data_IF_346699084347
#
_entry.id   IF_346699084347
#
_cell.length_a   1.000
_cell.length_b   1.000
_cell.length_c   1.000
_cell.angle_alpha   90.00
_cell.angle_beta   90.00
_cell.angle_gamma   90.00
#
_symmetry.space_group_name_H-M   'P 1'
#
loop_
_entity.id
_entity.type
_entity.pdbx_description
1 polymer ?
#
# COMPACT_ATOMS: atom_id res chain seq x y z
N UNK A 1 -24.50 25.35 11.63
CA UNK A 1 -23.98 24.08 10.60
C UNK A 1 -22.40 23.56 11.28
N UNK A 2 -22.43 22.13 11.32
CA UNK A 2 -21.17 21.82 11.86
C UNK A 2 -20.33 21.48 10.82
N UNK A 3 -19.27 22.45 11.59
CA UNK A 3 -18.20 21.96 10.00
C UNK A 3 -17.31 21.00 10.99
N UNK A 4 -17.62 19.81 10.08
CA UNK A 4 -16.63 18.67 10.85
C UNK A 4 -14.91 18.86 10.26
N UNK A 5 -14.01 18.66 10.59
CA UNK A 5 -12.60 18.26 10.49
C UNK A 5 -12.10 17.33 11.11
N UNK A 6 -11.52 16.92 10.17
CA UNK A 6 -10.62 15.52 10.37
C UNK A 6 -9.32 15.43 10.33
N UNK A 7 -8.73 14.36 11.72
CA UNK A 7 -6.67 14.47 11.89
C UNK A 7 -6.03 13.68 10.71
N UNK A 8 -5.07 13.87 10.35
CA UNK A 8 -5.17 13.34 8.61
C UNK A 8 -3.87 12.65 9.19
N UNK A 9 -3.45 11.67 9.51
CA UNK A 9 -1.86 10.90 9.72
C UNK A 9 -1.69 10.61 8.52
N UNK A 10 -0.04 10.49 8.19
CA UNK A 10 0.60 9.95 7.60
C UNK A 10 1.46 9.45 7.82
N UNK A 11 1.39 7.80 7.18
CA UNK A 11 2.43 6.59 7.74
C UNK A 11 3.20 6.39 6.60
N UNK A 12 3.97 6.00 6.98
CA UNK A 12 4.91 4.76 5.84
C UNK A 12 5.36 3.63 6.71
N UNK A 13 5.10 2.49 6.36
CA UNK A 13 5.00 1.36 7.09
C UNK A 13 5.92 0.74 5.93
N UNK A 14 7.10 -0.17 6.57
CA UNK A 14 8.26 -0.64 6.24
C UNK A 14 8.41 -2.29 6.69
N UNK A 15 7.97 -3.17 5.49
CA UNK A 15 8.28 -4.67 5.23
C UNK A 15 9.57 -5.17 4.76
N UNK A 16 9.91 -6.05 5.50
CA UNK A 16 10.96 -6.76 4.45
C UNK A 16 10.51 -8.42 4.14
N UNK A 17 10.67 -8.06 2.60
CA UNK A 17 9.84 -9.07 1.96
C UNK A 17 10.86 -10.15 1.12
N UNK A 18 10.49 -11.15 1.36
CA UNK A 18 11.21 -12.13 0.86
C UNK A 18 10.95 -13.40 -0.52
N UNK A 19 11.49 -13.27 -1.57
CA UNK A 19 11.31 -14.15 -2.72
C UNK A 19 11.84 -15.18 -3.02
N UNK A 20 11.90 -16.53 -3.41
CA UNK A 20 12.49 -17.15 -4.00
C UNK A 20 11.88 -17.89 -5.73
N UNK A 21 12.79 -18.04 -6.41
CA UNK A 21 12.46 -18.68 -8.16
C UNK A 21 13.23 -19.91 -7.84
N UNK A 22 12.68 -21.48 -8.12
CA UNK A 22 13.46 -22.43 -8.08
C UNK A 22 14.64 -21.96 -9.59
N UNK A 23 15.75 -22.31 -9.62
CA UNK A 23 16.97 -22.20 -10.54
C UNK A 23 16.36 -22.89 -11.96
N UNK A 24 15.89 -24.25 -11.56
CA UNK A 24 15.11 -25.29 -12.88
C UNK A 24 14.04 -24.16 -13.47
N UNK A 25 13.40 -23.67 -12.97
CA UNK A 25 12.05 -22.62 -13.59
C UNK A 25 12.60 -21.46 -14.67
N UNK A 26 13.62 -21.01 -14.11
CA UNK A 26 14.60 -19.95 -15.07
C UNK A 26 15.28 -20.57 -16.50
N UNK A 27 15.29 -21.90 -16.18
CA UNK A 27 15.92 -22.67 -17.53
C UNK A 27 15.11 -22.37 -18.55
N UNK A 28 15.86 -22.37 -19.71
CA UNK A 28 14.96 -22.23 -20.77
C UNK A 28 15.82 -23.05 -21.84
N UNK A 29 14.80 -23.73 -22.88
CA UNK A 29 14.95 -24.83 -23.68
C UNK A 29 15.97 -25.89 -22.81
N UNK A 30 15.87 -26.03 -21.34
CA UNK A 30 16.92 -27.17 -20.47
C UNK A 30 18.30 -27.11 -20.54
N UNK A 31 18.60 -25.49 -21.13
CA UNK A 31 20.29 -24.93 -20.15
C UNK A 31 19.59 -24.15 -19.38
N UNK A 32 20.26 -24.37 -17.98
CA UNK A 32 20.28 -23.52 -16.98
C UNK A 32 21.19 -21.89 -16.92
N UNK A 33 20.10 -21.07 -16.59
CA UNK A 33 21.03 -19.75 -16.62
C UNK A 33 22.34 -19.77 -15.38
N UNK A 34 23.62 -18.83 -15.80
CA UNK A 34 24.37 -18.70 -14.60
C UNK A 34 23.93 -17.67 -13.75
N UNK A 35 24.67 -17.85 -12.35
CA UNK A 35 24.19 -17.57 -11.33
C UNK A 35 23.97 -16.17 -11.82
N UNK A 36 24.51 -15.52 -12.29
CA UNK A 36 24.16 -13.97 -12.31
C UNK A 36 22.79 -13.77 -13.23
N UNK A 37 22.99 -14.24 -14.03
CA UNK A 37 21.75 -13.95 -14.84
C UNK A 37 20.21 -14.76 -14.47
N UNK A 38 20.48 -15.93 -13.42
CA UNK A 38 19.49 -15.88 -12.16
C UNK A 38 18.94 -14.98 -11.66
N UNK A 39 19.55 -13.70 -10.82
CA UNK A 39 19.62 -12.95 -10.21
C UNK A 39 19.08 -11.58 -10.44
N UNK A 40 19.38 -11.98 -11.89
CA UNK A 40 18.93 -10.63 -12.63
C UNK A 40 17.40 -10.84 -13.13
N UNK A 41 16.95 -12.09 -13.43
CA UNK A 41 15.77 -12.26 -13.64
C UNK A 41 14.90 -12.49 -12.90
N UNK A 42 15.35 -12.75 -11.53
CA UNK A 42 15.05 -13.04 -10.41
C UNK A 42 14.37 -11.63 -9.90
N UNK A 43 15.17 -10.71 -9.62
CA UNK A 43 14.98 -9.54 -9.18
C UNK A 43 14.29 -8.86 -10.45
N UNK A 44 14.30 -9.03 -11.64
CA UNK A 44 13.13 -8.19 -12.21
C UNK A 44 11.66 -9.05 -12.19
N UNK A 45 11.83 -10.25 -12.23
CA UNK A 45 10.23 -10.83 -12.46
C UNK A 45 9.71 -10.10 -10.84
N UNK A 46 10.44 -10.09 -9.53
CA UNK A 46 9.90 -9.51 -8.31
C UNK A 46 9.33 -7.89 -8.69
N UNK A 47 9.79 -6.69 -9.45
CA UNK A 47 10.07 -5.30 -9.84
C UNK A 47 8.66 -5.59 -10.36
N UNK A 48 8.20 -6.76 -11.53
CA UNK A 48 7.33 -6.83 -12.69
C UNK A 48 5.96 -7.77 -12.01
N UNK A 49 6.19 -7.75 -10.47
CA UNK A 49 4.87 -8.64 -9.53
C UNK A 49 4.61 -9.72 -10.45
N UNK A 50 5.44 -10.83 -10.88
CA UNK A 50 5.54 -11.96 -11.32
C UNK A 50 5.24 -13.18 -10.26
N UNK A 51 6.05 -12.85 -9.15
CA UNK A 51 6.42 -13.75 -8.21
C UNK A 51 5.73 -13.04 -6.69
N UNK A 52 4.86 -13.86 -6.01
CA UNK A 52 4.85 -13.75 -4.51
C UNK A 52 5.52 -13.90 -3.80
N UNK A 53 5.48 -12.75 -2.15
CA UNK A 53 6.57 -13.51 -1.53
C UNK A 53 6.70 -14.43 -0.58
N UNK A 54 7.12 -14.98 -0.13
CA UNK A 54 7.24 -16.42 0.93
C UNK A 54 7.44 -15.94 2.21
N UNK A 55 7.60 -14.94 2.51
CA UNK A 55 8.00 -14.04 3.75
C UNK A 55 8.02 -12.73 3.83
N UNK A 56 6.95 -12.37 4.81
CA UNK A 56 6.88 -11.01 5.22
C UNK A 56 6.80 -10.66 6.37
N UNK A 57 7.83 -9.72 6.75
CA UNK A 57 8.09 -8.94 8.31
C UNK A 57 7.72 -7.60 8.05
N UNK A 58 6.99 -7.00 9.02
CA UNK A 58 6.72 -5.80 9.74
C UNK A 58 8.02 -4.88 10.48
N UNK A 59 8.77 -4.22 9.67
CA UNK A 59 9.70 -3.80 10.29
C UNK A 59 9.59 -2.11 11.07
N UNK A 60 7.89 -2.05 10.73
CA UNK A 60 7.95 -0.32 11.62
C UNK A 60 7.20 0.43 10.85
N UNK A 61 6.95 1.73 12.11
CA UNK A 61 6.39 2.38 11.12
C UNK A 61 6.17 3.89 11.46
N UNK A 62 6.90 4.80 10.23
CA UNK A 62 7.38 6.14 11.07
C UNK A 62 5.94 7.21 10.32
N UNK A 63 5.15 7.87 11.26
CA UNK A 63 4.64 9.12 11.26
C UNK A 63 5.06 9.93 10.28
N UNK A 64 5.31 10.30 8.92
CA UNK A 64 5.64 11.46 8.46
C UNK A 64 5.20 13.05 9.16
N UNK A 65 3.62 12.97 8.73
CA UNK A 65 2.69 14.01 9.39
C UNK A 65 1.54 13.93 9.59
N UNK A 66 0.87 14.92 10.55
CA UNK A 66 -0.15 14.98 11.10
C UNK A 66 -0.92 16.84 10.92
N UNK A 67 -2.26 16.74 10.41
CA UNK A 67 -2.40 17.41 9.90
C UNK A 67 -4.09 17.61 10.18
N UNK A 68 -4.95 18.99 10.45
CA UNK A 68 -6.13 19.11 10.24
C UNK A 68 -7.15 19.75 8.91
N UNK A 69 -7.33 18.83 8.33
CA UNK A 69 -8.60 19.43 7.13
C UNK A 69 -9.98 19.22 7.42
N UNK A 70 -10.40 20.16 6.86
CA UNK A 70 -12.01 20.01 6.80
C UNK A 70 -12.34 19.29 6.09
N UNK A 71 -13.89 18.88 5.31
CA UNK A 71 -14.41 17.93 5.03
C UNK A 71 -14.31 18.22 3.61
N UNK A 72 -14.12 19.38 2.75
CA UNK A 72 -14.16 19.46 1.45
C UNK A 72 -12.35 19.14 1.16
N UNK A 73 -11.67 19.91 2.08
CA UNK A 73 -10.25 19.35 1.88
C UNK A 73 -9.78 17.50 1.69
N UNK A 74 -10.49 17.05 2.89
CA UNK A 74 -10.27 15.89 3.34
C UNK A 74 -10.51 14.96 1.93
N UNK A 75 -11.42 15.14 0.98
CA UNK A 75 -12.38 14.59 0.39
C UNK A 75 -11.75 14.85 -0.66
N UNK A 76 -10.59 15.96 -1.25
CA UNK A 76 -9.84 16.29 -2.38
C UNK A 76 -8.66 15.34 -1.62
N UNK A 77 -8.42 15.10 -0.84
CA UNK A 77 -7.19 14.21 -0.91
C UNK A 77 -7.28 12.97 -1.34
N UNK A 78 -8.37 12.68 -0.29
CA UNK A 78 -9.23 10.99 -0.80
C UNK A 78 -9.20 10.87 -2.45
N UNK A 79 -9.95 11.77 -3.01
CA UNK A 79 -9.44 11.69 -4.61
C UNK A 79 -8.60 11.86 -5.51
N UNK A 80 -7.53 12.52 -4.70
CA UNK A 80 -6.01 12.67 -5.37
C UNK A 80 -5.33 11.19 -4.87
N UNK A 81 -5.61 10.59 -3.99
CA UNK A 81 -4.80 9.33 -3.91
C UNK A 81 -5.73 8.18 -4.29
N UNK A 82 -7.15 8.41 -4.62
CA UNK A 82 -7.93 7.32 -5.08
C UNK A 82 -8.82 7.45 -6.43
N UNK A 83 -7.96 7.95 -7.39
CA UNK A 83 -8.31 8.28 -8.69
C UNK A 83 -9.52 7.78 -9.15
N UNK A 84 -9.35 6.18 -8.46
CA UNK A 84 -10.29 5.14 -9.76
C UNK A 84 -11.18 5.13 -9.20
N UNK A 85 -11.81 6.02 -7.70
CA UNK A 85 -12.95 5.70 -7.37
C UNK A 85 -13.62 7.32 -7.06
N UNK A 86 -13.40 7.71 -7.73
CA UNK A 86 -13.39 9.65 -8.04
C UNK A 86 -14.83 9.66 -8.23
N UNK A 87 -15.78 9.06 -8.88
CA UNK A 87 -17.09 8.85 -9.07
C UNK A 87 -18.09 8.12 -7.94
N UNK A 88 -17.49 7.70 -6.72
CA UNK A 88 -18.64 8.15 -5.87
C UNK A 88 -18.66 8.61 -4.92
N UNK A 89 -20.16 9.18 -4.51
CA UNK A 89 -21.01 10.00 -3.82
C UNK A 89 -19.79 10.15 -2.32
N UNK A 90 -20.27 11.77 -2.39
CA UNK A 90 -19.54 12.12 -1.20
C UNK A 90 -19.50 11.26 0.30
N UNK A 91 -21.25 10.68 0.41
CA UNK A 91 -21.65 10.11 1.40
C UNK A 91 -20.64 8.60 1.92
N UNK A 92 -20.24 8.48 0.31
CA UNK A 92 -19.48 6.89 0.05
C UNK A 92 -18.21 7.24 0.41
N UNK A 93 -17.42 8.05 -0.05
CA UNK A 93 -15.84 8.88 0.38
C UNK A 93 -15.71 8.85 1.78
N UNK A 94 -16.80 9.55 2.40
CA UNK A 94 -16.81 9.92 3.72
C UNK A 94 -16.77 8.76 4.70
N UNK A 95 -17.71 7.94 4.38
CA UNK A 95 -17.34 6.40 4.81
C UNK A 95 -16.40 5.65 4.71
N UNK A 96 -15.73 5.90 3.58
CA UNK A 96 -14.35 4.89 3.68
C UNK A 96 -13.17 5.80 4.49
N UNK A 97 -13.65 6.96 4.30
CA UNK A 97 -12.63 8.24 5.02
C UNK A 97 -12.83 8.03 6.98
N UNK A 98 -13.75 7.84 7.24
CA UNK A 98 -13.80 8.01 8.48
C UNK A 98 -14.29 6.46 8.98
N UNK A 99 -13.35 5.42 9.26
CA UNK A 99 -13.20 4.35 9.69
C UNK A 99 -12.52 3.79 10.78
N UNK A 100 -13.37 4.96 11.98
CA UNK A 100 -11.95 4.53 12.93
C UNK A 100 -13.00 2.73 13.69
N UNK A 101 -11.95 1.98 13.88
CA UNK A 101 -12.46 0.62 14.35
C UNK A 101 -13.44 0.75 15.90
N UNK A 102 -12.25 1.70 16.52
CA UNK A 102 -12.90 1.59 18.05
C UNK A 102 -13.33 2.94 18.39
N UNK A 103 -14.46 2.79 18.85
CA UNK A 103 -15.56 3.96 18.99
C UNK A 103 -15.12 4.44 20.58
N UNK A 104 -15.04 6.08 20.73
CA UNK A 104 -14.87 6.04 21.40
C UNK A 104 -15.98 6.50 22.62
N UNK A 105 -15.96 6.18 23.61
CA UNK A 105 -16.90 5.72 24.45
C UNK A 105 -17.49 7.30 25.17
N UNK A 106 -18.59 7.59 25.15
CA UNK A 106 -18.71 8.85 25.89
C UNK A 106 -19.07 8.38 26.61
N UNK A 107 -18.38 9.27 28.16
CA UNK A 107 -19.14 8.98 29.60
C UNK A 107 -20.10 9.67 30.09
#
# INVERSE_FOLDING_TARGET
MSEERYVVTTVISTHRMRYAIPMSELAEEGVMPTTAEAISWTNDSVVMEEVEEFSQHWLGENIIDTFVLDEERVIQLFDRDNPHVADMTKEEKLKKIHNWKIKKQSV
#
